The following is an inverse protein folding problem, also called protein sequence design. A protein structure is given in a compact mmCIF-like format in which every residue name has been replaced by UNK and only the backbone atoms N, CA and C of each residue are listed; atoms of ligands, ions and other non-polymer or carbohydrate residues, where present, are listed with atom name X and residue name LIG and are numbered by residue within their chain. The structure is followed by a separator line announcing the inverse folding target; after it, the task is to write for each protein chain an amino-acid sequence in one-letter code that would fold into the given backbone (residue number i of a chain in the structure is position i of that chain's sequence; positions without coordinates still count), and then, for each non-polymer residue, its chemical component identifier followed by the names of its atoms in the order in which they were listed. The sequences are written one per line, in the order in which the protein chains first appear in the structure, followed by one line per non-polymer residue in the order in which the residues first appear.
data_IF_589578983758
#
_entry.id   IF_589578983758
#
_cell.length_a   1.000
_cell.length_b   1.000
_cell.length_c   1.000
_cell.angle_alpha   90.00
_cell.angle_beta   90.00
_cell.angle_gamma   90.00
#
_symmetry.space_group_name_H-M   'P 1'
#
loop_
_entity.id
_entity.type
_entity.pdbx_description
1 polymer ?
#
# COMPACT_ATOMS: atom_id res chain seq x y z
N UNK A 1 31.84 2.12 32.96
CA UNK A 1 31.27 2.88 31.72
C UNK A 1 29.61 2.66 31.88
N UNK A 2 29.29 3.36 31.83
CA UNK A 2 27.77 3.30 32.59
C UNK A 2 26.71 2.73 31.20
N UNK A 3 25.64 1.81 31.56
CA UNK A 3 24.87 1.10 30.44
C UNK A 3 23.95 1.85 29.96
N UNK A 4 24.13 2.95 30.26
CA UNK A 4 23.42 4.38 29.15
C UNK A 4 23.77 4.62 28.30
N UNK A 5 25.42 4.63 28.61
CA UNK A 5 26.28 5.27 27.61
C UNK A 5 26.29 3.66 26.20
N UNK A 6 26.65 3.11 26.51
CA UNK A 6 26.66 2.01 25.29
C UNK A 6 25.80 2.05 24.69
N UNK A 7 24.44 2.28 25.22
CA UNK A 7 23.23 2.23 24.32
C UNK A 7 22.66 3.43 23.64
N UNK A 8 23.00 4.63 24.41
CA UNK A 8 23.26 5.78 23.46
C UNK A 8 24.65 5.80 21.76
N UNK A 9 25.53 4.73 22.65
CA UNK A 9 26.70 5.37 21.54
C UNK A 9 25.98 3.99 20.02
N UNK A 10 25.56 2.84 20.84
CA UNK A 10 25.03 2.24 20.06
C UNK A 10 24.02 2.20 18.80
N UNK A 11 22.75 3.00 19.39
CA UNK A 11 21.47 3.89 18.34
C UNK A 11 22.09 5.02 17.64
N UNK A 12 23.32 5.57 18.02
CA UNK A 12 23.81 6.62 16.80
C UNK A 12 24.32 6.21 16.02
N UNK A 13 25.36 5.04 16.33
CA UNK A 13 25.84 3.94 15.25
C UNK A 13 24.91 3.70 14.11
N UNK A 14 23.50 2.87 14.92
CA UNK A 14 22.71 2.62 13.84
C UNK A 14 22.17 3.50 13.04
N UNK A 15 21.57 4.63 13.85
CA UNK A 15 21.23 6.13 12.43
C UNK A 15 22.64 6.51 11.57
N UNK A 16 23.80 6.43 12.05
CA UNK A 16 24.63 6.71 10.80
C UNK A 16 24.68 5.47 9.88
N UNK A 17 24.81 4.76 10.53
CA UNK A 17 24.17 3.41 9.04
C UNK A 17 23.06 3.17 8.08
N UNK A 18 22.27 4.03 8.84
CA UNK A 18 20.85 4.32 8.21
C UNK A 18 20.92 5.44 6.74
N UNK A 19 21.95 6.46 7.06
CA UNK A 19 22.11 7.17 6.08
C UNK A 19 22.55 6.66 4.56
N UNK A 20 23.83 6.03 5.19
CA UNK A 20 24.68 4.64 4.26
C UNK A 20 24.01 4.35 3.26
N UNK A 21 23.11 2.90 4.17
CA UNK A 21 22.23 2.14 3.58
C UNK A 21 21.52 2.27 2.58
N UNK A 22 20.46 3.11 3.02
CA UNK A 22 19.00 3.79 2.51
C UNK A 22 19.21 3.74 0.90
N UNK A 23 20.09 4.44 0.51
CA UNK A 23 20.10 4.49 -1.07
C UNK A 23 20.73 3.34 -1.49
N UNK A 24 21.68 2.55 -1.14
CA UNK A 24 22.14 1.18 -1.65
C UNK A 24 20.71 0.45 -1.36
N UNK A 25 20.19 0.36 -1.15
CA UNK A 25 19.32 -0.71 -0.43
C UNK A 25 18.14 -0.51 -1.38
N UNK A 26 17.89 0.77 -1.58
CA UNK A 26 16.42 1.19 -2.65
C UNK A 26 17.11 0.87 -4.22
N UNK A 27 18.16 1.42 -4.40
CA UNK A 27 19.10 1.28 -6.03
C UNK A 27 18.96 -0.90 -6.35
N UNK A 28 19.47 -1.07 -5.16
CA UNK A 28 19.16 -2.80 -5.24
C UNK A 28 17.48 -3.31 -5.28
N UNK A 29 16.94 -2.35 -4.55
CA UNK A 29 15.49 -3.03 -5.00
C UNK A 29 14.87 -2.67 -6.09
N UNK A 30 15.11 -1.15 -6.75
CA UNK A 30 14.62 -1.04 -7.88
C UNK A 30 15.23 -1.88 -8.44
N UNK A 31 16.44 -2.32 -9.43
CA UNK A 31 17.08 -3.59 -10.13
C UNK A 31 16.49 -4.63 -9.61
N UNK A 32 16.05 -5.08 -8.76
CA UNK A 32 15.15 -6.40 -8.32
C UNK A 32 13.93 -6.35 -9.07
N UNK A 33 13.26 -5.52 -8.75
CA UNK A 33 11.86 -5.01 -9.78
C UNK A 33 11.90 -4.87 -11.21
N UNK A 34 12.73 -4.09 -11.48
CA UNK A 34 13.44 -4.04 -12.88
C UNK A 34 13.78 -6.26 -13.71
N UNK A 35 14.34 -6.15 -12.78
CA UNK A 35 14.95 -7.85 -13.27
C UNK A 35 13.29 -8.81 -13.51
N UNK A 36 12.70 -8.29 -12.28
CA UNK A 36 11.12 -8.84 -12.46
C UNK A 36 10.06 -8.69 -13.75
N UNK A 37 9.66 -7.49 -13.53
CA UNK A 37 8.98 -6.94 -14.90
C UNK A 37 9.87 -7.00 -16.22
N UNK A 38 10.72 -7.38 -16.19
CA UNK A 38 11.75 -8.00 -17.76
C UNK A 38 10.72 -9.48 -17.85
N UNK A 39 10.61 -10.51 -16.71
CA UNK A 39 10.31 -11.72 -16.67
C UNK A 39 8.78 -11.59 -17.22
N UNK A 40 8.12 -11.25 -16.88
CA UNK A 40 6.43 -11.42 -16.05
C UNK A 40 5.53 -9.96 -16.68
N UNK A 41 6.09 -8.75 -16.95
CA UNK A 41 5.72 -7.70 -18.22
C UNK A 41 4.82 -6.84 -16.80
N UNK A 42 3.92 -6.47 -17.55
CA UNK A 42 3.09 -5.18 -16.82
C UNK A 42 2.22 -5.32 -16.54
N UNK A 43 1.17 -6.54 -17.60
CA UNK A 43 0.01 -6.95 -17.22
C UNK A 43 -1.26 -5.50 -17.44
N UNK A 44 -2.42 -5.40 -16.91
CA UNK A 44 -3.72 -4.92 -16.67
C UNK A 44 -3.36 -4.26 -15.47
N UNK A 45 -4.09 -3.25 -15.37
CA UNK A 45 -4.09 -2.28 -14.43
C UNK A 45 -4.95 -3.44 -12.84
N UNK A 46 -5.65 -3.95 -13.18
CA UNK A 46 -6.11 -4.69 -12.12
C UNK A 46 -6.20 -6.44 -11.87
N UNK A 47 -4.64 -6.83 -12.63
CA UNK A 47 -4.41 -8.13 -13.08
C UNK A 47 -3.94 -8.39 -11.92
N UNK A 48 -4.35 -9.14 -10.94
CA UNK A 48 -4.02 -10.04 -9.58
C UNK A 48 -2.53 -10.76 -9.26
N UNK A 49 -1.79 -10.71 -10.75
CA UNK A 49 -0.41 -10.89 -10.98
C UNK A 49 0.52 -9.94 -11.12
N UNK A 50 0.18 -8.96 -11.65
CA UNK A 50 1.28 -7.87 -11.71
C UNK A 50 1.12 -6.74 -10.91
N UNK A 51 -0.05 -6.69 -10.32
CA UNK A 51 -0.41 -5.78 -9.31
C UNK A 51 0.70 -5.79 -8.03
N UNK A 52 1.33 -6.36 -7.45
CA UNK A 52 2.07 -6.46 -6.17
C UNK A 52 3.34 -5.93 -6.60
N UNK A 53 3.71 -6.13 -8.06
CA UNK A 53 5.37 -5.71 -8.46
C UNK A 53 4.93 -3.99 -9.03
N UNK A 54 3.52 -3.62 -9.11
CA UNK A 54 3.14 -2.02 -9.81
C UNK A 54 3.08 -1.59 -8.54
N UNK A 55 2.50 -1.71 -7.38
CA UNK A 55 2.34 -1.12 -6.08
C UNK A 55 4.03 -0.84 -5.77
N UNK A 56 4.76 -2.33 -5.53
CA UNK A 56 6.03 -2.23 -5.01
C UNK A 56 6.97 -0.88 -6.24
N UNK A 57 7.19 -0.76 -7.45
CA UNK A 57 7.80 0.42 -8.06
C UNK A 57 6.72 1.61 -7.65
N UNK A 58 5.77 1.80 -7.40
CA UNK A 58 4.68 3.00 -6.74
C UNK A 58 5.91 3.32 -5.64
N UNK A 59 5.80 2.35 -4.59
CA UNK A 59 6.45 2.42 -3.45
C UNK A 59 7.97 3.04 -3.29
N UNK A 60 8.68 2.30 -3.97
CA UNK A 60 10.38 3.19 -4.72
C UNK A 60 10.21 4.41 -5.04
N UNK A 61 9.22 4.84 -5.74
CA UNK A 61 8.86 6.18 -5.95
C UNK A 61 8.76 7.08 -4.56
N UNK A 62 7.90 6.64 -3.50
CA UNK A 62 7.70 6.85 -2.06
C UNK A 62 9.21 7.13 -1.04
N UNK A 63 9.76 6.01 -1.65
CA UNK A 63 11.10 5.77 -0.60
C UNK A 63 12.06 7.08 -1.31
N UNK A 64 11.85 6.85 -2.48
CA UNK A 64 12.62 8.46 -3.09
C UNK A 64 12.74 9.51 -1.99
N UNK A 65 11.48 9.77 -2.52
CA UNK A 65 10.61 10.86 -2.01
C UNK A 65 10.94 11.22 -0.86
N UNK A 66 10.69 9.82 0.02
CA UNK A 66 11.15 10.50 1.52
C UNK A 66 12.48 10.59 1.89
N UNK A 67 13.77 9.75 0.88
CA UNK A 67 14.88 10.22 1.14
C UNK A 67 15.28 11.83 0.69
N UNK A 68 14.69 12.38 -0.36
CA UNK A 68 14.90 13.65 -0.70
C UNK A 68 14.31 14.75 0.49
N UNK A 69 13.34 14.32 1.08
CA UNK A 69 12.58 15.27 2.21
C UNK A 69 13.61 15.01 3.40
N UNK A 70 14.39 14.05 3.60
CA UNK A 70 15.01 13.87 4.77
C UNK A 70 16.02 14.30 4.33
N UNK A 71 16.60 14.25 3.55
CA UNK A 71 18.64 14.89 3.14
C UNK A 71 18.43 16.45 2.71
N UNK A 72 17.30 16.80 2.29
CA UNK A 72 16.91 18.31 1.40
C UNK A 72 16.27 19.36 2.69
N UNK A 73 15.05 18.97 2.74
CA UNK A 73 13.97 19.66 2.93
C UNK A 73 14.05 19.30 4.83
N UNK A 74 14.73 18.21 5.75
CA UNK A 74 14.38 17.96 6.62
C UNK A 74 13.34 18.02 7.51
N UNK A 75 12.52 18.00 6.46
CA UNK A 75 10.44 18.16 6.60
C UNK A 75 10.37 16.67 7.78
N UNK A 76 9.96 16.71 8.96
CA UNK A 76 9.86 15.51 10.04
C UNK A 76 8.34 15.54 9.37
N UNK A 77 7.51 16.51 9.19
CA UNK A 77 6.13 16.16 8.96
C UNK A 77 5.53 14.92 7.68
N UNK A 78 5.89 15.61 6.87
CA UNK A 78 6.02 15.07 5.33
C UNK A 78 6.65 13.78 5.53
N UNK A 79 8.08 13.30 6.04
CA UNK A 79 8.63 11.98 6.00
C UNK A 79 7.49 11.23 7.19
N UNK A 80 6.87 11.60 8.12
CA UNK A 80 5.98 10.46 8.80
C UNK A 80 4.91 10.41 7.93
N UNK A 81 4.41 11.39 6.99
CA UNK A 81 2.94 11.03 6.26
C UNK A 81 3.48 9.91 5.49
N UNK A 82 4.40 10.38 4.74
CA UNK A 82 4.98 9.28 3.45
C UNK A 82 5.53 7.51 3.93
N UNK A 83 5.99 7.86 5.37
CA UNK A 83 6.34 6.54 6.01
C UNK A 83 5.30 5.36 6.64
N UNK A 84 4.26 6.55 6.99
CA UNK A 84 2.62 6.27 7.55
C UNK A 84 2.18 5.43 6.10
N UNK A 85 1.95 6.20 4.93
CA UNK A 85 1.43 5.64 3.19
C UNK A 85 2.03 4.79 2.78
N UNK A 86 3.80 4.20 3.23
CA UNK A 86 4.18 3.76 2.66
C UNK A 86 3.75 2.13 3.68
N UNK A 87 3.75 2.10 4.99
CA UNK A 87 2.89 0.97 5.82
C UNK A 87 1.72 0.61 5.39
N UNK A 88 0.84 1.65 5.27
CA UNK A 88 -0.86 1.01 4.74
C UNK A 88 -0.48 0.01 3.50
N UNK A 89 0.05 0.56 2.40
CA UNK A 89 0.64 -0.28 1.34
C UNK A 89 0.84 -1.45 1.42
N UNK A 90 1.96 -1.82 2.05
CA UNK A 90 2.10 -3.14 2.33
C UNK A 90 1.63 -3.70 3.18
N UNK A 91 1.02 -2.86 4.43
CA UNK A 91 -0.04 -3.71 4.85
C UNK A 91 -0.97 -4.45 4.14
N UNK A 92 -1.22 -3.16 3.28
CA UNK A 92 -2.48 -4.12 2.09
C UNK A 92 -1.93 -5.31 1.39
N UNK A 93 -0.72 -5.08 0.97
CA UNK A 93 -0.45 -6.18 0.01
C UNK A 93 0.11 -7.04 0.78
N UNK A 94 0.50 -7.26 2.06
CA UNK A 94 0.31 -8.17 3.09
C UNK A 94 -0.64 -9.44 3.47
N UNK A 95 -1.74 -8.37 3.88
CA UNK A 95 -2.78 -9.24 3.77
C UNK A 95 -3.27 -9.73 2.78
N UNK A 96 -4.01 -9.35 1.69
CA UNK A 96 -4.29 -9.48 0.61
C UNK A 96 -3.31 -10.88 -0.48
N UNK A 97 -2.27 -10.89 -0.12
CA UNK A 97 -1.19 -11.47 -0.88
C UNK A 97 -0.02 -12.51 -0.40
N UNK A 98 0.07 -12.30 0.83
CA UNK A 98 1.15 -12.80 2.20
C UNK A 98 0.13 -14.07 3.36
N UNK A 99 -0.59 -12.91 3.40
CA UNK A 99 -1.68 -14.13 4.31
C UNK A 99 -2.56 -14.51 4.08
N UNK A 100 -2.62 -14.59 2.76
CA UNK A 100 -4.22 -15.45 2.34
C UNK A 100 -3.34 -16.20 1.70
N UNK A 101 -3.75 -17.77 1.98
CA UNK A 101 -2.92 -18.84 1.30
C UNK A 101 -3.84 -19.28 0.10
N UNK A 102 -5.20 -19.29 0.12
CA UNK A 102 -6.31 -19.80 -0.70
C UNK A 102 -6.41 -18.81 -1.29
N UNK A 103 -6.60 -19.15 -2.35
CA UNK A 103 -6.29 -18.88 -4.06
C UNK A 103 -7.22 -17.88 -4.41
N UNK A 104 -8.49 -18.78 -4.40
CA UNK A 104 -10.41 -17.85 -4.31
C UNK A 104 -9.95 -17.00 -3.27
N UNK A 105 -9.86 -16.68 -1.76
CA UNK A 105 -10.38 -15.76 -1.21
C UNK A 105 -8.79 -14.78 -1.47
N UNK A 106 -7.94 -15.20 -1.67
CA UNK A 106 -7.30 -13.98 -2.29
C UNK A 106 -7.38 -13.01 -3.57
N UNK A 107 -8.11 -14.15 -4.32
CA UNK A 107 -8.45 -13.12 -6.14
C UNK A 107 -10.21 -12.75 -5.01
N UNK A 108 -10.63 -13.07 -4.26
CA UNK A 108 -11.67 -12.21 -3.84
C UNK A 108 -11.72 -11.09 -3.03
N UNK A 109 -10.59 -11.30 -2.12
CA UNK A 109 -10.06 -10.05 -1.65
C UNK A 109 -9.58 -8.94 -2.45
N UNK A 110 -8.34 -9.06 -3.45
CA UNK A 110 -8.24 -8.05 -4.29
C UNK A 110 -9.33 -8.01 -5.02
N UNK A 111 -10.38 -8.02 -6.02
CA UNK A 111 -11.35 -7.62 -6.29
C UNK A 111 -12.28 -7.02 -5.10
N UNK A 112 -12.37 -7.56 -4.15
CA UNK A 112 -12.76 -6.20 -3.13
C UNK A 112 -12.58 -5.14 -3.30
N UNK A 113 -11.17 -5.46 -2.98
CA UNK A 113 -9.82 -3.73 -2.96
C UNK A 113 -9.93 -3.13 -3.99
N UNK A 114 -10.11 -3.09 -5.04
CA UNK A 114 -10.20 -2.23 -6.39
C UNK A 114 -11.76 -2.02 -6.31
N UNK A 115 -13.23 -2.65 -6.29
CA UNK A 115 -14.17 -2.19 -6.00
C UNK A 115 -14.59 -1.32 -4.96
N UNK A 116 -13.81 -0.76 -3.94
CA UNK A 116 -13.34 -0.19 -3.07
C UNK A 116 -13.05 1.30 -3.48
N UNK A 117 -12.07 0.68 -4.38
CA UNK A 117 -10.83 2.35 -4.71
C UNK A 117 -11.99 2.57 -6.14
N UNK A 118 -12.31 1.74 -6.55
CA UNK A 118 -13.42 2.02 -8.18
C UNK A 118 -14.89 3.25 -7.69
N UNK A 119 -15.55 2.67 -6.20
CA UNK A 119 -16.32 3.21 -6.15
C UNK A 119 -16.51 4.55 -4.90
N UNK A 120 -15.06 4.41 -4.62
CA UNK A 120 -14.56 5.92 -4.16
C UNK A 120 -14.13 7.21 -4.78
N UNK A 121 -13.85 6.69 -5.94
CA UNK A 121 -13.13 7.19 -7.14
C UNK A 121 -14.48 7.85 -7.89
N UNK A 122 -15.50 7.16 -8.32
CA UNK A 122 -16.64 7.48 -8.64
C UNK A 122 -17.37 8.53 -7.82
N UNK A 123 -17.54 8.19 -6.29
CA UNK A 123 -18.44 9.18 -5.69
C UNK A 123 -17.74 10.43 -5.42
N UNK A 124 -16.29 10.78 -5.63
CA UNK A 124 -15.65 11.68 -5.53
C UNK A 124 -15.17 12.40 -6.94
N UNK A 125 -15.79 11.95 -8.29
CA UNK A 125 -15.81 12.74 -9.49
C UNK A 125 -16.40 14.04 -9.41
N UNK A 126 -15.31 14.54 -9.69
CA UNK A 126 -16.02 16.22 -9.97
C UNK A 126 -15.97 16.60 -11.19
N UNK A 127 -16.87 17.12 -11.79
CA UNK A 127 -17.03 17.70 -13.16
C UNK A 127 -16.14 19.01 -12.97
N UNK A 128 -15.49 19.17 -14.58
CA UNK A 128 -14.94 20.47 -15.10
C UNK A 128 -16.11 21.45 -14.98
N UNK A 129 -15.59 22.87 -13.96
CA UNK A 129 -16.91 23.89 -13.99
C UNK A 129 -15.94 24.87 -15.38
N UNK A 130 -16.99 25.46 -16.51
CA UNK A 130 -16.60 26.43 -16.98
C UNK A 130 -16.22 27.82 -16.40
N UNK A 131 -15.19 28.16 -16.68
CA UNK A 131 -14.86 29.75 -16.35
C UNK A 131 -14.45 30.76 -17.88
N UNK A 132 -14.38 31.81 -17.68
CA UNK A 132 -14.34 33.07 -18.90
C UNK A 132 -12.69 32.69 -19.47
N UNK A 133 -12.41 31.37 -19.06
CA UNK A 133 -10.20 31.66 -19.31
C UNK A 133 -10.97 30.05 -19.96
N UNK A 134 -11.80 29.49 -20.04
CA UNK A 134 -11.85 28.40 -20.87
C UNK A 134 -12.52 27.95 -22.18
N UNK A 135 -11.93 28.20 -23.25
CA UNK A 135 -12.95 28.32 -24.62
C UNK A 135 -13.94 26.93 -24.70
N UNK A 136 -14.85 26.91 -25.40
CA UNK A 136 -16.10 25.84 -25.54
C UNK A 136 -15.41 24.56 -25.71
N UNK A 137 -14.50 24.69 -26.98
CA UNK A 137 -13.63 23.77 -27.15
C UNK A 137 -13.14 23.20 -26.14
N UNK A 138 -12.31 23.49 -25.87
CA UNK A 138 -11.35 22.88 -24.51
C UNK A 138 -12.31 22.67 -23.44
N UNK A 139 -13.11 23.22 -22.95
CA UNK A 139 -14.39 22.26 -22.09
C UNK A 139 -14.90 21.57 -22.08
N UNK A 140 -15.41 20.89 -23.87
CA UNK A 140 -16.16 20.15 -24.30
C UNK A 140 -15.10 18.83 -24.23
N UNK A 141 -14.08 19.20 -24.68
CA UNK A 141 -12.64 18.67 -24.28
C UNK A 141 -11.99 17.66 -23.26
N UNK A 142 -12.02 18.51 -22.16
CA UNK A 142 -12.31 18.54 -20.66
C UNK A 142 -13.27 16.96 -20.04
N UNK A 143 -14.36 17.46 -20.51
CA UNK A 143 -15.86 16.66 -20.67
C UNK A 143 -15.77 15.33 -20.98
N UNK A 144 -15.72 15.14 -22.01
CA UNK A 144 -15.33 14.16 -22.66
C UNK A 144 -14.16 13.06 -21.98
N UNK A 145 -13.44 13.44 -21.59
CA UNK A 145 -12.06 12.89 -21.44
C UNK A 145 -12.69 12.61 -19.49
N UNK A 146 -13.96 13.52 -18.81
CA UNK A 146 -14.13 13.23 -17.81
C UNK A 146 -14.70 11.63 -17.36
N UNK A 147 -15.83 11.81 -19.01
CA UNK A 147 -16.91 11.02 -19.18
C UNK A 147 -16.54 9.57 -19.37
N UNK A 148 -15.16 9.53 -20.27
CA UNK A 148 -14.32 8.72 -20.34
C UNK A 148 -14.12 7.85 -19.72
N UNK A 149 -13.34 8.67 -18.70
CA UNK A 149 -13.05 8.17 -17.04
C UNK A 149 -13.64 7.70 -16.03
N UNK A 150 -15.00 7.85 -16.33
CA UNK A 150 -15.99 7.22 -15.24
C UNK A 150 -16.49 5.97 -16.12
N UNK A 151 -16.40 6.33 -17.49
CA UNK A 151 -16.65 4.73 -18.49
C UNK A 151 -15.88 4.09 -18.22
N UNK A 152 -14.62 3.80 -18.22
CA UNK A 152 -13.65 2.93 -17.98
C UNK A 152 -13.52 2.47 -16.61
N UNK A 153 -13.75 3.07 -15.71
CA UNK A 153 -14.41 2.67 -14.06
C UNK A 153 -15.37 1.86 -14.07
N UNK A 154 -16.45 2.67 -14.58
CA UNK A 154 -18.17 1.54 -14.51
C UNK A 154 -17.46 0.00 -15.22
N UNK A 155 -16.34 -0.19 -16.14
CA UNK A 155 -16.51 -1.00 -17.01
C UNK A 155 -15.59 -2.19 -16.25
N UNK A 156 -14.63 -1.34 -15.73
CA UNK A 156 -13.29 -2.26 -14.35
C UNK A 156 -14.28 -2.84 -13.17
N UNK A 157 -15.40 -1.86 -12.57
CA UNK A 157 -15.96 -2.62 -11.69
C UNK A 157 -17.49 -3.58 -12.27
N UNK A 158 -17.75 -3.30 -13.27
CA UNK A 158 -18.27 -4.85 -13.83
C UNK A 158 -17.45 -5.87 -14.17
N UNK A 159 -16.14 -5.89 -14.38
CA UNK A 159 -15.32 -6.94 -14.37
C UNK A 159 -14.75 -7.36 -13.31
N UNK A 160 -14.75 -6.95 -12.32
CA UNK A 160 -14.44 -7.38 -11.28
C UNK A 160 -15.63 -8.18 -10.79
N UNK A 161 -17.17 -7.62 -10.47
CA UNK A 161 -17.91 -8.37 -10.13
C UNK A 161 -18.27 -9.41 -10.54
N UNK A 162 -18.14 -9.42 -12.12
CA UNK A 162 -18.66 -10.70 -12.38
C UNK A 162 -17.41 -11.98 -12.34
N UNK A 163 -16.01 -11.38 -12.32
CA UNK A 163 -14.73 -12.20 -11.64
C UNK A 163 -15.16 -12.76 -10.49
N UNK A 164 -15.94 -12.09 -9.41
CA UNK A 164 -16.57 -12.58 -8.00
C UNK A 164 -17.73 -13.13 -7.79
N UNK A 165 -18.70 -13.27 -9.20
CA UNK A 165 -19.59 -14.27 -9.21
C UNK A 165 -19.36 -15.62 -10.09
N UNK A 166 -18.19 -15.59 -10.38
CA UNK A 166 -17.35 -17.03 -11.22
C UNK A 166 -16.44 -17.97 -9.99
N UNK A 167 -16.23 -17.26 -8.86
CA UNK A 167 -15.10 -18.20 -8.02
C UNK A 167 -16.14 -19.39 -7.30
N UNK A 168 -15.42 -20.53 -6.99
CA UNK A 168 -16.26 -21.49 -6.50
C UNK A 168 -16.66 -20.96 -5.10
N UNK A 169 -15.94 -20.37 -5.17
CA UNK A 169 -16.39 -19.85 -2.86
C UNK A 169 -17.71 -18.88 -3.26
N UNK A 170 -17.86 -18.06 -4.33
CA UNK A 170 -19.19 -17.47 -4.57
C UNK A 170 -20.48 -18.41 -4.35
N UNK A 171 -20.18 -19.80 -4.93
CA UNK A 171 -21.46 -20.75 -4.23
C UNK A 171 -21.56 -21.63 -3.55
N UNK A 172 -20.43 -21.41 -2.26
CA UNK A 172 -20.73 -22.30 -1.37
C UNK A 172 -21.15 -20.61 -0.37
N UNK A 173 -20.07 -19.65 -0.56
CA UNK A 173 -20.66 -18.73 0.79
C UNK A 173 -21.36 -17.25 -0.14
N UNK A 174 -22.15 -17.41 -0.98
CA UNK A 174 -23.13 -16.72 -1.73
C UNK A 174 -23.80 -15.28 -0.83
N UNK A 175 -23.97 -15.58 0.26
CA UNK A 175 -24.88 -14.86 1.40
C UNK A 175 -23.65 -13.98 1.74
N UNK A 176 -22.82 -14.07 2.17
CA UNK A 176 -21.81 -13.80 2.87
C UNK A 176 -21.09 -12.95 1.51
N UNK A 177 -20.93 -13.30 0.73
CA UNK A 177 -19.97 -12.53 -0.34
C UNK A 177 -21.28 -11.14 -0.78
N UNK A 178 -22.34 -11.54 -1.46
CA UNK A 178 -23.07 -10.34 -0.85
C UNK A 178 -23.35 -8.79 -0.60
N UNK A 179 -23.14 -9.82 0.66
CA UNK A 179 -22.98 -8.74 1.98
C UNK A 179 -21.91 -7.91 1.88
N UNK A 180 -20.59 -8.14 1.71
CA UNK A 180 -19.09 -7.84 0.98
C UNK A 180 -18.94 -7.02 0.32
N UNK A 181 -20.27 -7.08 -0.77
CA UNK A 181 -20.43 -6.20 -2.31
C UNK A 181 -21.44 -5.18 -1.93
N UNK A 182 -21.66 -5.14 -0.68
CA UNK A 182 -23.09 -4.29 -0.22
C UNK A 182 -22.92 -2.72 -0.53
N UNK A 183 -23.41 -1.93 -1.58
CA UNK A 183 -23.25 -0.85 -2.46
C UNK A 183 -23.00 0.20 -0.96
N UNK A 184 -21.36 0.51 -1.73
CA UNK A 184 -20.95 1.30 -0.58
C UNK A 184 -19.66 0.45 0.25
N UNK A 185 -19.16 0.03 0.48
CA UNK A 185 -18.89 -0.88 1.69
C UNK A 185 -18.61 -2.21 1.03
N UNK A 186 -17.06 -2.13 0.32
CA UNK A 186 -16.58 -3.15 -0.24
C UNK A 186 -15.52 -3.65 1.05
N UNK A 187 -15.94 -4.81 1.93
CA UNK A 187 -15.08 -5.15 2.97
C UNK A 187 -14.18 -5.99 2.50
N UNK A 188 -12.92 -5.60 1.86
CA UNK A 188 -11.67 -6.80 2.06
C UNK A 188 -10.90 -6.95 2.51
N UNK A 189 -11.26 -6.06 3.93
CA UNK A 189 -10.00 -6.41 5.52
C UNK A 189 -10.83 -7.32 6.15
N UNK A 190 -11.74 -8.82 5.83
CA UNK A 190 -12.73 -9.77 6.31
C UNK A 190 -11.68 -10.69 7.12
N UNK A 191 -12.21 -11.47 8.19
CA UNK A 191 -11.11 -12.42 8.50
C UNK A 191 -11.79 -13.88 8.13
N UNK A 192 -12.78 -14.09 8.32
CA UNK A 192 -13.35 -15.38 7.37
C UNK A 192 -14.84 -15.38 6.80
N UNK A 193 -15.07 -16.26 5.58
CA UNK A 193 -16.61 -16.68 5.26
C UNK A 193 -17.28 -17.42 6.16
N UNK A 194 -16.31 -18.43 6.64
CA UNK A 194 -18.00 -19.46 7.85
C UNK A 194 -18.13 -18.69 8.78
N UNK A 195 -18.98 -17.66 9.04
CA UNK A 195 -19.69 -17.07 9.84
C UNK A 195 -20.80 -17.01 9.53
N UNK A 196 -22.14 -16.34 10.13
CA UNK A 196 -23.06 -16.47 10.00
C UNK A 196 -23.21 -14.72 8.64
N UNK A 197 -24.05 -14.68 7.86
CA UNK A 197 -24.11 -13.84 6.85
C UNK A 197 -24.35 -12.29 7.77
N UNK A 198 -25.15 -12.37 8.82
CA UNK A 198 -25.69 -11.34 9.60
C UNK A 198 -24.35 -10.90 9.94
N UNK A 199 -23.38 -11.67 10.76
CA UNK A 199 -21.71 -11.14 11.15
C UNK A 199 -20.97 -10.85 10.54
N UNK A 200 -21.26 -10.97 8.83
CA UNK A 200 -20.01 -10.79 7.96
C UNK A 200 -19.43 -9.42 8.25
N UNK A 201 -19.91 -8.53 8.42
CA UNK A 201 -19.32 -7.19 8.65
C UNK A 201 -19.20 -6.45 9.81
N UNK A 202 -19.15 -7.82 11.32
CA UNK A 202 -19.52 -7.10 12.37
C UNK A 202 -18.05 -6.61 12.37
N UNK A 203 -17.43 -6.30 13.64
CA UNK A 203 -15.46 -5.59 14.20
C UNK A 203 -15.23 -6.46 13.94
N UNK A 204 -15.42 -7.70 14.79
CA UNK A 204 -14.99 -9.62 14.73
C UNK A 204 -14.39 -9.54 13.74
N UNK A 205 -15.06 -9.55 13.05
CA UNK A 205 -14.69 -10.14 11.41
C UNK A 205 -13.44 -9.12 10.62
N UNK A 206 -13.57 -8.35 10.93
CA UNK A 206 -12.32 -7.19 10.37
C UNK A 206 -11.10 -7.23 10.62
N UNK A 207 -10.24 -7.03 9.82
CA UNK A 207 -9.13 -6.95 9.89
C UNK A 207 -8.86 -4.83 10.45
N UNK A 208 -8.34 -4.73 11.66
CA UNK A 208 -8.28 -3.51 11.61
C UNK A 208 -6.63 -2.92 11.28
N UNK A 209 -6.59 -1.62 11.05
CA UNK A 209 -5.32 -1.25 10.76
C UNK A 209 -4.13 -1.63 11.78
N UNK A 210 -4.34 -1.67 13.35
CA UNK A 210 -3.45 -2.19 14.02
C UNK A 210 -3.04 -3.59 13.76
N UNK A 211 -4.21 -4.35 13.41
CA UNK A 211 -4.22 -5.83 13.08
C UNK A 211 -3.21 -6.19 11.87
N UNK A 212 -3.31 -5.05 10.43
CA UNK A 212 -2.96 -5.25 9.79
C UNK A 212 -1.38 -4.80 10.20
N UNK A 213 -0.49 -4.05 10.78
CA UNK A 213 0.52 -3.61 11.27
C UNK A 213 1.16 -4.42 11.98
N UNK A 214 0.75 -5.61 12.94
CA UNK A 214 1.04 -6.29 13.22
C UNK A 214 1.75 -7.49 12.85
N UNK A 215 0.69 -7.94 11.45
CA UNK A 215 1.46 -8.57 10.75
C UNK A 215 2.37 -8.23 9.86
N UNK A 216 3.11 -7.28 10.07
CA UNK A 216 4.62 -6.87 9.24
C UNK A 216 5.19 -7.09 9.99
N UNK A 217 5.02 -7.86 11.24
CA UNK A 217 6.43 -8.39 12.17
C UNK A 217 7.44 -7.32 12.40
N UNK A 218 7.01 -6.43 12.26
CA UNK A 218 7.86 -4.78 12.92
C UNK A 218 7.59 -4.87 14.16
N UNK A 219 8.35 -5.77 15.54
CA UNK A 219 8.09 -5.74 16.34
C UNK A 219 8.20 -4.44 17.24
N UNK A 220 6.71 -3.86 17.68
CA UNK A 220 6.23 -2.67 18.62
C UNK A 220 6.03 -1.39 17.65
N UNK A 221 6.08 -1.12 16.29
CA UNK A 221 5.88 -0.76 15.24
C UNK A 221 4.19 -0.28 15.02
N UNK A 222 3.50 -1.34 15.37
CA UNK A 222 2.08 -1.34 15.28
C UNK A 222 1.32 -0.49 15.64
N UNK A 223 1.76 0.52 16.82
CA UNK A 223 1.81 1.12 17.64
C UNK A 223 2.15 2.83 16.87
N UNK A 224 3.31 2.57 16.67
CA UNK A 224 3.55 4.08 15.89
C UNK A 224 2.92 3.88 14.77
N UNK A 225 2.55 3.33 14.05
CA UNK A 225 1.95 3.47 12.44
C UNK A 225 0.21 3.80 12.77
N UNK A 226 -0.23 2.86 13.86
CA UNK A 226 -1.27 3.06 14.28
C UNK A 226 -1.89 4.58 14.71
N UNK A 227 -1.42 5.09 15.47
CA UNK A 227 -1.32 6.07 16.53
C UNK A 227 -0.70 7.18 16.09
N UNK A 228 0.95 6.95 16.68
CA UNK A 228 1.63 8.16 16.77
C UNK A 228 1.69 8.33 14.88
N UNK A 229 1.94 8.10 13.52
CA UNK A 229 2.09 9.09 12.33
C UNK A 229 0.28 8.98 12.26
N UNK A 230 -0.44 8.59 12.51
CA UNK A 230 -2.13 8.79 12.33
C UNK A 230 -1.95 10.39 12.43
N UNK A 231 -1.67 11.02 13.75
CA UNK A 231 -1.61 12.35 14.56
C UNK A 231 -1.21 12.76 13.46
N UNK A 232 -0.22 12.95 12.42
CA UNK A 232 0.81 14.01 11.66
C UNK A 232 -0.39 13.81 10.40
N UNK A 233 -0.87 12.45 10.01
CA UNK A 233 -1.52 12.48 8.79
C UNK A 233 -2.90 13.44 9.06
N UNK A 234 -3.71 13.50 10.27
CA UNK A 234 -5.09 14.09 10.44
C UNK A 234 -4.55 15.48 11.06
N UNK A 235 -2.70 16.08 10.77
CA UNK A 235 -3.23 17.61 11.06
C UNK A 235 -3.44 18.30 11.97
N UNK A 236 -3.45 17.41 13.22
CA UNK A 236 -4.00 17.61 14.92
C UNK A 236 -3.06 17.68 15.41
N UNK A 237 -1.89 17.37 15.28
CA UNK A 237 -0.80 17.63 16.42
C UNK A 237 0.03 18.24 16.73
N UNK A 238 0.27 18.57 17.88
CA UNK A 238 1.44 19.58 18.53
C UNK A 238 2.72 19.52 17.64
N UNK A 239 2.88 18.64 16.79
CA UNK A 239 4.34 18.08 16.33
C UNK A 239 4.08 18.75 14.94
N UNK A 240 3.21 19.18 14.56
CA UNK A 240 2.85 19.99 13.37
C UNK A 240 3.39 21.61 13.51
N UNK A 241 3.85 21.57 14.75
CA UNK A 241 3.74 23.35 15.31
C UNK A 241 5.27 23.92 15.38
N UNK A 242 6.02 22.40 15.93
CA UNK A 242 6.84 23.03 16.59
C UNK A 242 8.72 22.51 16.54
N UNK A 243 8.58 21.63 15.96
CA UNK A 243 9.88 20.68 15.82
C UNK A 243 10.74 21.06 14.67
N UNK A 244 12.16 21.71 14.29
CA UNK A 244 13.56 21.31 13.95
C UNK A 244 14.09 20.09 14.21
N UNK A 245 13.52 19.04 13.18
CA UNK A 245 14.00 17.67 13.49
C UNK A 245 15.37 17.54 13.83
N UNK A 246 15.92 17.01 14.81
CA UNK A 246 17.57 17.02 14.63
C UNK A 246 18.05 15.61 13.62
N UNK A 247 19.18 15.28 13.71
CA UNK A 247 19.92 14.35 12.21
C UNK A 247 19.24 13.16 13.13
N UNK A 248 18.89 12.78 14.48
CA UNK A 248 18.61 11.53 14.85
C UNK A 248 17.26 10.84 14.52
N UNK A 249 16.20 12.20 15.06
CA UNK A 249 15.21 11.85 14.61
C UNK A 249 14.35 11.78 13.29
N UNK A 250 14.95 12.08 11.88
CA UNK A 250 15.37 11.76 10.91
C UNK A 250 15.77 10.86 10.17
N UNK A 251 17.20 9.91 11.19
CA UNK A 251 17.87 8.48 10.97
C UNK A 251 16.90 7.61 11.65
N UNK A 252 16.32 8.06 12.65
CA UNK A 252 14.80 6.91 12.69
C UNK A 252 14.01 6.67 11.87
N UNK A 253 13.70 7.32 11.42
CA UNK A 253 12.39 7.64 10.22
C UNK A 253 13.11 6.57 8.87
N UNK A 254 14.59 6.97 8.68
CA UNK A 254 15.10 5.77 7.56
C UNK A 254 15.21 4.36 8.13
N UNK A 255 15.93 4.56 9.42
CA UNK A 255 15.74 3.09 9.94
C UNK A 255 14.89 2.41 9.65
N UNK A 256 13.62 3.04 10.00
CA UNK A 256 11.97 2.28 9.80
C UNK A 256 11.58 2.12 8.27
N UNK A 257 11.60 3.09 7.53
CA UNK A 257 11.54 2.94 6.43
C UNK A 257 12.64 1.99 5.90
N UNK A 258 13.35 1.78 5.80
CA UNK A 258 14.53 0.51 5.34
C UNK A 258 13.69 -0.97 5.93
N UNK A 259 13.37 -1.04 7.20
CA UNK A 259 12.59 -1.69 7.50
C UNK A 259 11.35 -2.66 6.78
N UNK A 260 11.05 -1.56 6.67
CA UNK A 260 9.54 -1.88 5.57
C UNK A 260 9.38 -1.77 4.53
N UNK A 261 11.24 -1.85 3.50
CA UNK A 261 11.91 -1.84 2.80
C UNK A 261 11.59 -3.17 2.50
N UNK A 262 12.65 -3.95 3.26
CA UNK A 262 13.12 -5.20 3.51
C UNK A 262 12.02 -6.27 3.45
N UNK A 263 10.64 -5.76 4.37
CA UNK A 263 9.72 -6.59 4.18
C UNK A 263 9.10 -6.19 3.01
N UNK A 264 9.02 -5.10 2.44
CA UNK A 264 8.05 -5.21 0.49
C UNK A 264 9.16 -6.32 0.12
N UNK A 265 10.04 -6.05 -0.12
CA UNK A 265 11.25 -6.73 -1.08
C UNK A 265 10.74 -8.24 -0.61
N UNK A 266 11.13 -8.91 0.67
CA UNK A 266 10.57 -10.50 0.92
C UNK A 266 9.35 -10.72 0.51
N UNK A 267 8.34 -9.52 0.82
CA UNK A 267 6.92 -10.42 0.12
C UNK A 267 6.68 -10.29 -1.27
N UNK A 268 7.36 -9.74 -2.31
CA UNK A 268 7.87 -9.41 -3.58
C UNK A 268 8.21 -10.93 -4.19
N UNK A 269 9.28 -11.21 -3.08
CA UNK A 269 10.23 -12.56 -3.96
C UNK A 269 9.64 -13.56 -3.46
N UNK A 270 8.93 -14.16 -2.52
CA UNK A 270 7.91 -14.74 -1.88
C UNK A 270 6.52 -15.36 -2.92
N UNK A 271 6.16 -13.72 -3.71
CA UNK A 271 5.25 -13.91 -4.28
C UNK A 271 5.70 -14.34 -5.79
N UNK A 272 6.43 -13.90 -5.99
CA UNK A 272 6.98 -14.36 -7.19
C UNK A 272 8.53 -15.49 -7.23
N UNK A 273 8.01 -16.21 -6.61
CA UNK A 273 9.49 -17.14 -6.18
C UNK A 273 9.85 -17.93 -7.44
N UNK A 274 8.22 -18.30 -8.15
CA UNK A 274 8.77 -19.32 -9.46
C UNK A 274 9.26 -18.22 -10.41
N UNK A 275 9.13 -17.07 -10.29
CA UNK A 275 10.02 -15.90 -11.65
C UNK A 275 11.19 -15.92 -11.42
N UNK A 276 11.63 -15.53 -9.89
CA UNK A 276 12.69 -15.42 -9.48
C UNK A 276 13.81 -16.84 -10.05
N UNK A 277 13.30 -17.72 -9.71
CA UNK A 277 13.81 -19.13 -9.95
C UNK A 277 14.85 -19.02 -11.13
N UNK A 278 13.54 -18.69 -12.11
CA UNK A 278 13.84 -18.85 -13.75
C UNK A 278 15.03 -17.62 -13.92
N UNK A 279 14.47 -16.33 -13.43
CA UNK A 279 15.86 -15.52 -13.31
C UNK A 279 17.21 -15.96 -13.06
N UNK A 280 17.32 -16.64 -11.58
CA UNK A 280 18.69 -16.98 -11.58
C UNK A 280 19.31 -17.86 -12.33
N UNK A 281 18.33 -19.18 -13.11
CA UNK A 281 18.45 -20.31 -13.70
C UNK A 281 19.02 -19.55 -15.39
N UNK A 282 18.51 -18.69 -15.87
CA UNK A 282 18.71 -17.98 -16.70
C UNK A 282 20.38 -17.37 -17.17
N UNK A 283 20.44 -17.06 -15.42
CA UNK A 283 21.93 -16.38 -15.34
C UNK A 283 23.33 -17.10 -15.38
N UNK A 284 22.97 -18.44 -15.50
CA UNK A 284 24.09 -19.78 -15.60
C UNK A 284 24.06 -20.19 -16.76
#
# INVERSE_FOLDING_TARGET
MNKQNMTKSKISQTIGDSYQKYPKELERFIWVLDKLKQTIGMGSDIDIRTYPMKVAYKLTTMFTTLWNIIIHDKDFCCANIIIRSIADNISSLNLIYQQTIEEEIKILRHNLYFLDDIDTRLGNIQYPIKNENISEEEFGKLLNQQHLFVKNLMEAKNVLLNNITHLKLYTTHKQQIEKLIKKGHYNWKFISLDIEPSKINNKNNVYTWKKMYSLLELKGQEYFFSSYQSSYVHGLSLSNITIMPNKENLGILLSIALALMVRLELYIRNYYQSDFERIINNQK
#
